data_IF_887686684878
#
_entry.id   IF_887686684878
#
_cell.length_a   1.000
_cell.length_b   1.000
_cell.length_c   1.000
_cell.angle_alpha   90.00
_cell.angle_beta   90.00
_cell.angle_gamma   90.00
#
_symmetry.space_group_name_H-M   'P 1'
#
loop_
_entity.id
_entity.type
_entity.pdbx_description
1 polymer ?
#
# COMPACT_ATOMS: atom_id res chain seq x y z
N UNK A 1 -36.24 32.28 -38.16
CA UNK A 1 -35.85 30.88 -37.84
C UNK A 1 -34.37 30.15 -38.11
N UNK A 2 -33.37 30.91 -38.30
CA UNK A 2 -31.82 30.48 -38.29
C UNK A 2 -31.14 30.66 -37.19
N UNK A 3 -31.29 31.81 -36.68
CA UNK A 3 -30.70 31.78 -35.19
C UNK A 3 -30.78 30.91 -34.04
N UNK A 4 -32.12 30.46 -33.95
CA UNK A 4 -32.23 29.81 -32.43
C UNK A 4 -31.77 28.45 -32.86
N UNK A 5 -31.79 28.00 -34.53
CA UNK A 5 -31.15 26.55 -34.26
C UNK A 5 -29.34 26.21 -34.25
N UNK A 6 -28.73 27.62 -34.36
CA UNK A 6 -27.22 27.82 -33.92
C UNK A 6 -26.98 27.67 -32.47
N UNK A 7 -27.87 28.38 -31.81
CA UNK A 7 -27.22 28.53 -30.35
C UNK A 7 -27.68 27.02 -29.92
N UNK A 8 -28.92 25.93 -29.97
CA UNK A 8 -28.70 24.83 -30.29
C UNK A 8 -27.47 24.07 -29.54
N UNK A 9 -26.91 24.11 -31.13
CA UNK A 9 -25.36 23.45 -31.29
C UNK A 9 -24.21 24.00 -30.38
N UNK A 10 -24.31 24.96 -30.00
CA UNK A 10 -23.47 25.75 -29.03
C UNK A 10 -23.26 25.13 -27.87
N UNK A 11 -24.63 25.18 -27.44
CA UNK A 11 -24.83 24.68 -26.11
C UNK A 11 -24.43 23.07 -25.57
N UNK A 12 -24.12 22.20 -26.62
CA UNK A 12 -24.58 21.02 -26.12
C UNK A 12 -25.90 20.15 -25.85
N UNK A 13 -27.00 21.18 -25.79
CA UNK A 13 -27.42 20.25 -25.12
C UNK A 13 -28.76 19.34 -25.50
N UNK A 14 -28.50 18.00 -24.99
CA UNK A 14 -29.05 17.02 -25.38
C UNK A 14 -30.48 16.88 -24.66
N UNK A 15 -31.54 16.90 -25.12
CA UNK A 15 -32.69 17.25 -24.78
C UNK A 15 -32.74 15.54 -24.33
N UNK A 16 -32.46 15.00 -24.35
CA UNK A 16 -32.83 13.31 -23.67
C UNK A 16 -32.58 13.62 -22.38
N UNK A 17 -34.33 13.91 -21.38
CA UNK A 17 -34.11 13.65 -20.17
C UNK A 17 -34.03 12.17 -19.90
N UNK A 18 -32.69 11.79 -19.50
CA UNK A 18 -32.25 10.83 -18.72
C UNK A 18 -32.90 10.86 -16.93
N UNK A 19 -33.24 9.23 -16.77
CA UNK A 19 -33.81 9.83 -15.34
C UNK A 19 -32.93 9.44 -14.74
N UNK A 20 -32.55 10.55 -14.00
CA UNK A 20 -31.33 10.05 -12.79
C UNK A 20 -32.12 9.53 -11.70
N UNK A 21 -31.70 8.52 -10.74
CA UNK A 21 -31.66 8.17 -9.33
C UNK A 21 -30.57 8.23 -8.49
N UNK A 22 -30.73 8.26 -6.80
CA UNK A 22 -30.03 8.48 -5.69
C UNK A 22 -29.57 6.82 -5.19
N UNK A 23 -28.46 7.17 -4.50
CA UNK A 23 -28.35 6.35 -3.65
C UNK A 23 -27.31 6.79 -2.59
N UNK A 24 -27.33 5.81 -1.33
CA UNK A 24 -26.60 6.50 -0.49
C UNK A 24 -25.08 5.22 -0.55
N UNK A 25 -24.18 5.56 -0.59
CA UNK A 25 -22.71 5.60 -0.29
C UNK A 25 -22.70 5.51 1.40
N UNK A 26 -22.49 4.31 1.88
CA UNK A 26 -21.99 4.34 3.39
C UNK A 26 -20.05 4.26 3.40
N UNK A 27 -19.66 4.79 3.98
CA UNK A 27 -18.33 4.83 4.34
C UNK A 27 -17.46 4.99 5.45
N UNK A 28 -16.44 4.12 6.31
CA UNK A 28 -15.84 4.74 7.55
C UNK A 28 -15.38 5.87 7.68
N UNK A 29 -14.54 6.30 6.38
CA UNK A 29 -14.50 7.66 6.65
C UNK A 29 -14.53 8.44 5.09
N UNK A 30 -14.52 10.27 5.25
CA UNK A 30 -15.26 10.83 3.99
C UNK A 30 -14.10 10.68 2.89
N UNK A 31 -12.50 10.22 3.45
CA UNK A 31 -11.00 10.50 2.19
C UNK A 31 -11.70 11.52 1.41
N UNK A 32 -11.82 12.94 1.69
CA UNK A 32 -12.09 13.98 0.98
C UNK A 32 -12.99 13.99 -0.06
N UNK A 33 -14.12 13.30 0.27
CA UNK A 33 -14.80 13.13 -0.39
C UNK A 33 -16.03 14.85 -0.47
N UNK A 34 -16.57 15.04 -1.66
CA UNK A 34 -17.07 16.53 -1.10
C UNK A 34 -18.38 17.03 -2.22
N UNK A 35 -19.35 17.90 -2.70
CA UNK A 35 -20.10 17.47 -2.61
C UNK A 35 -19.74 18.21 -4.68
N UNK A 36 -20.06 17.63 -5.57
CA UNK A 36 -19.50 17.53 -6.62
C UNK A 36 -18.47 16.64 -6.86
N UNK A 37 -17.97 15.33 -6.17
CA UNK A 37 -17.10 14.20 -6.16
C UNK A 37 -17.88 13.51 -7.15
N UNK A 38 -16.70 13.28 -8.37
CA UNK A 38 -17.32 12.50 -9.63
C UNK A 38 -17.32 11.10 -9.12
N UNK A 39 -18.59 10.17 -9.31
CA UNK A 39 -18.82 9.22 -9.66
C UNK A 39 -18.54 8.30 -10.82
N UNK A 40 -18.18 7.28 -10.87
CA UNK A 40 -17.15 6.38 -11.85
C UNK A 40 -17.91 4.76 -11.73
N UNK A 41 -18.21 4.33 -12.97
CA UNK A 41 -18.51 2.65 -13.12
C UNK A 41 -17.66 2.54 -14.42
N UNK A 42 -16.39 1.18 -13.52
CA UNK A 42 -15.36 1.09 -14.04
C UNK A 42 -14.38 2.49 -14.72
N UNK A 43 -14.01 3.33 -14.16
CA UNK A 43 -13.81 4.71 -14.72
C UNK A 43 -14.28 5.82 -15.47
N UNK A 44 -15.30 5.28 -16.12
CA UNK A 44 -16.73 6.42 -16.63
C UNK A 44 -17.40 7.15 -15.96
N UNK A 45 -17.61 8.03 -15.75
CA UNK A 45 -18.17 9.21 -15.35
C UNK A 45 -19.39 9.14 -15.78
N UNK A 46 -20.37 8.55 -14.54
CA UNK A 46 -21.81 8.09 -14.39
C UNK A 46 -22.66 9.03 -13.50
N UNK A 47 -22.11 9.74 -13.01
CA UNK A 47 -22.80 10.98 -11.22
C UNK A 47 -21.97 11.69 -10.60
N UNK A 48 -22.69 12.31 -9.75
CA UNK A 48 -22.11 13.24 -8.75
C UNK A 48 -22.18 12.92 -7.57
N UNK A 49 -21.28 13.51 -6.41
CA UNK A 49 -21.85 13.52 -5.00
C UNK A 49 -22.99 14.61 -5.11
N UNK A 50 -24.35 14.60 -4.26
CA UNK A 50 -25.04 16.05 -3.88
C UNK A 50 -25.00 16.54 -2.51
N UNK A 51 -24.63 15.12 -1.40
CA UNK A 51 -24.10 15.57 -0.05
C UNK A 51 -23.36 14.67 1.05
N UNK A 52 -22.75 14.84 1.52
CA UNK A 52 -22.06 13.99 2.44
C UNK A 52 -21.92 14.51 3.97
N UNK A 53 -22.83 13.30 4.67
CA UNK A 53 -23.16 13.50 6.03
C UNK A 53 -22.66 12.48 7.04
N UNK A 54 -21.62 13.48 8.04
CA UNK A 54 -20.70 12.48 9.13
C UNK A 54 -22.33 11.58 9.95
N UNK A 55 -21.90 10.63 10.28
CA UNK A 55 -22.71 10.12 11.71
C UNK A 55 -21.72 9.00 12.36
N UNK A 56 -21.71 8.94 13.83
CA UNK A 56 -21.03 8.53 14.64
C UNK A 56 -20.22 7.42 14.41
N UNK A 57 -20.44 6.59 13.40
CA UNK A 57 -19.90 5.58 13.35
C UNK A 57 -19.33 5.30 11.90
N UNK A 58 -20.20 5.92 11.14
CA UNK A 58 -19.59 6.24 9.49
C UNK A 58 -19.87 7.58 8.43
N UNK A 59 -19.41 7.55 7.84
CA UNK A 59 -19.89 8.69 6.31
C UNK A 59 -21.29 8.36 5.46
N UNK A 60 -22.09 8.88 5.47
CA UNK A 60 -23.35 8.69 5.16
C UNK A 60 -23.19 9.87 3.43
N UNK A 61 -22.70 9.29 2.18
CA UNK A 61 -22.46 10.19 0.78
C UNK A 61 -23.71 9.81 -0.07
N UNK A 62 -24.44 10.72 -0.44
CA UNK A 62 -25.54 10.49 -0.97
C UNK A 62 -25.22 10.54 -2.63
N UNK A 63 -25.53 9.86 -3.63
CA UNK A 63 -24.87 10.30 -4.86
C UNK A 63 -25.93 10.06 -5.84
N UNK A 64 -25.80 11.14 -7.13
CA UNK A 64 -26.67 10.80 -7.92
C UNK A 64 -26.02 10.06 -9.28
N UNK A 65 -26.48 9.33 -9.68
CA UNK A 65 -26.65 8.47 -11.12
C UNK A 65 -27.08 9.52 -12.22
N UNK A 66 -26.69 9.76 -13.08
CA UNK A 66 -27.18 10.44 -14.17
C UNK A 66 -28.20 10.22 -15.44
N UNK A 67 -28.25 8.55 -15.08
CA UNK A 67 -29.23 7.71 -16.07
C UNK A 67 -29.51 6.30 -15.16
N UNK A 68 -30.76 6.15 -15.23
CA UNK A 68 -31.58 5.12 -14.58
C UNK A 68 -31.37 3.80 -15.32
N UNK A 69 -30.70 3.54 -16.20
CA UNK A 69 -29.90 2.70 -17.58
C UNK A 69 -28.16 1.85 -17.17
N UNK A 70 -28.14 3.00 -15.93
CA UNK A 70 -26.99 2.73 -14.97
C UNK A 70 -27.12 1.73 -13.71
N UNK A 71 -27.19 1.33 -13.66
CA UNK A 71 -27.30 0.25 -12.30
C UNK A 71 -26.02 -0.10 -11.75
N UNK A 72 -26.25 -0.04 -10.46
CA UNK A 72 -25.33 -0.56 -9.75
C UNK A 72 -25.82 -1.94 -9.09
N UNK A 73 -24.94 -2.89 -9.45
CA UNK A 73 -25.22 -4.21 -8.83
C UNK A 73 -24.47 -4.56 -7.42
N UNK A 74 -25.87 -5.14 -6.62
CA UNK A 74 -25.28 -5.55 -5.37
C UNK A 74 -23.82 -5.77 -4.76
N UNK A 75 -23.63 -6.39 -5.29
CA UNK A 75 -22.26 -7.21 -5.58
C UNK A 75 -21.00 -5.91 -6.32
N UNK A 76 -20.98 -5.05 -6.35
CA UNK A 76 -20.07 -3.77 -6.48
C UNK A 76 -19.49 -3.73 -5.59
N UNK A 77 -17.96 -3.63 -6.18
CA UNK A 77 -16.88 -2.79 -4.99
C UNK A 77 -16.67 -1.56 -5.16
N UNK A 78 -17.27 -0.97 -4.13
CA UNK A 78 -17.07 0.98 -3.96
C UNK A 78 -16.11 1.67 -3.39
N UNK A 79 -15.19 1.83 -4.05
CA UNK A 79 -13.90 2.65 -3.36
C UNK A 79 -14.14 3.87 -3.57
N UNK A 80 -13.99 4.86 -2.86
CA UNK A 80 -13.47 6.26 -2.37
C UNK A 80 -11.99 6.28 -2.89
N UNK A 81 -11.20 6.70 -3.88
CA UNK A 81 -9.82 6.77 -4.55
C UNK A 81 -9.69 8.08 -4.37
N UNK A 82 -7.95 8.57 -4.15
CA UNK A 82 -7.89 9.84 -4.25
C UNK A 82 -6.75 9.52 -5.79
N UNK A 83 -7.02 9.99 -6.86
CA UNK A 83 -6.40 9.36 -7.90
C UNK A 83 -6.20 11.12 -8.89
N UNK A 84 -5.21 11.06 -9.65
CA UNK A 84 -4.74 11.66 -10.78
C UNK A 84 -3.66 12.90 -9.73
N UNK A 85 -2.48 13.73 -10.50
CA UNK A 85 -1.88 14.40 -10.17
C UNK A 85 -1.59 15.44 -8.90
N UNK A 86 -2.94 16.24 -9.43
CA UNK A 86 -4.13 16.90 -7.87
C UNK A 86 -4.87 16.56 -7.06
N UNK A 87 -4.74 14.92 -6.84
CA UNK A 87 -5.72 14.44 -5.37
C UNK A 87 -6.99 15.03 -5.84
N UNK A 88 -7.65 14.67 -7.24
CA UNK A 88 -8.96 14.74 -6.90
C UNK A 88 -9.55 13.74 -6.19
N UNK A 89 -10.13 13.59 -5.09
CA UNK A 89 -11.42 12.74 -4.74
C UNK A 89 -12.67 12.12 -5.82
N UNK A 90 -12.36 10.57 -6.34
CA UNK A 90 -13.47 10.11 -6.62
C UNK A 90 -14.13 8.84 -6.43
N UNK A 91 -14.97 8.65 -6.63
CA UNK A 91 -16.02 7.33 -6.06
C UNK A 91 -15.68 6.40 -7.32
N UNK A 92 -15.26 5.47 -6.87
CA UNK A 92 -15.58 4.59 -8.37
C UNK A 92 -15.87 3.04 -8.09
N UNK A 93 -17.07 2.38 -9.11
CA UNK A 93 -17.66 1.60 -8.89
C UNK A 93 -17.40 0.30 -9.70
N UNK A 94 -17.06 -0.78 -9.16
CA UNK A 94 -16.44 -1.76 -9.96
C UNK A 94 -17.47 -3.13 -9.49
N UNK A 95 -18.60 -3.32 -10.73
CA UNK A 95 -19.39 -4.90 -10.71
C UNK A 95 -18.11 -6.13 -10.27
N UNK A 96 -18.14 -6.79 -9.25
CA UNK A 96 -17.77 -8.56 -9.00
C UNK A 96 -17.96 -9.12 -10.16
N UNK A 97 -17.66 -10.18 -10.75
CA UNK A 97 -17.86 -11.17 -11.28
C UNK A 97 -18.29 -12.64 -10.79
N UNK A 98 -19.32 -13.11 -11.17
CA UNK A 98 -20.56 -12.56 -12.05
C UNK A 98 -21.43 -11.61 -11.69
N UNK A 99 -21.38 -10.73 -12.83
CA UNK A 99 -22.74 -9.55 -12.91
C UNK A 99 -24.24 -10.22 -12.71
N UNK A 100 -24.71 -10.09 -11.69
CA UNK A 100 -26.05 -9.85 -11.60
C UNK A 100 -27.15 -9.52 -12.64
N UNK A 101 -27.98 -10.49 -12.95
CA UNK A 101 -29.03 -10.10 -14.27
C UNK A 101 -30.17 -9.52 -13.56
N UNK A 102 -30.14 -8.39 -13.50
CA UNK A 102 -31.75 -7.79 -12.77
C UNK A 102 -32.65 -7.27 -13.71
N UNK A 103 -33.95 -7.77 -13.60
CA UNK A 103 -35.23 -7.53 -14.46
C UNK A 103 -35.59 -6.26 -13.84
N UNK A 104 -35.00 -5.59 -12.54
CA UNK A 104 -35.84 -4.48 -12.57
C UNK A 104 -34.88 -3.38 -12.38
N UNK A 105 -35.14 -1.97 -12.79
CA UNK A 105 -34.08 -1.11 -12.90
C UNK A 105 -34.24 -0.38 -11.60
N UNK A 106 -33.33 0.68 -11.06
CA UNK A 106 -33.77 1.04 -10.02
C UNK A 106 -34.75 1.89 -9.32
N UNK A 107 -35.36 2.57 -10.43
CA UNK A 107 -36.14 3.15 -10.20
C UNK A 107 -38.03 2.31 -10.39
N UNK A 108 -37.72 1.04 -10.66
CA UNK A 108 -38.99 0.18 -10.66
C UNK A 108 -39.42 -0.26 -9.73
N UNK A 109 -41.01 -0.13 -9.53
CA UNK A 109 -41.39 -1.02 -7.89
C UNK A 109 -40.84 -2.31 -7.63
N UNK A 110 -40.39 -3.64 -8.36
CA UNK A 110 -40.00 -4.32 -8.69
C UNK A 110 -38.63 -4.56 -7.61
N UNK A 111 -37.81 -3.53 -7.69
CA UNK A 111 -36.28 -3.49 -7.67
C UNK A 111 -35.94 -3.92 -6.32
N UNK A 112 -36.80 -3.58 -5.21
CA UNK A 112 -36.56 -3.72 -3.97
C UNK A 112 -36.68 -5.69 -3.52
N UNK A 113 -37.56 -5.90 -4.03
CA UNK A 113 -37.71 -7.09 -3.94
C UNK A 113 -36.98 -8.00 -4.63
N UNK A 114 -36.52 -7.60 -5.81
CA UNK A 114 -35.62 -8.62 -6.52
C UNK A 114 -34.15 -8.45 -5.70
N UNK A 115 -34.07 -6.96 -5.43
CA UNK A 115 -32.76 -6.74 -4.36
C UNK A 115 -31.01 -7.17 -5.00
N UNK A 116 -31.29 -7.52 -6.35
CA UNK A 116 -30.12 -7.73 -7.08
C UNK A 116 -29.21 -6.35 -7.48
N UNK A 117 -29.66 -4.95 -7.63
CA UNK A 117 -29.18 -3.93 -7.84
C UNK A 117 -29.60 -2.67 -6.46
N UNK A 118 -29.23 -1.71 -6.84
CA UNK A 118 -29.47 -0.75 -5.40
C UNK A 118 -30.32 0.19 -6.07
N UNK A 119 -31.31 0.56 -5.31
CA UNK A 119 -32.85 1.04 -5.88
C UNK A 119 -32.75 2.20 -5.55
N UNK A 120 -33.39 3.18 -6.33
CA UNK A 120 -33.58 4.74 -5.40
C UNK A 120 -33.49 5.04 -3.96
N UNK A 121 -32.76 5.86 -3.40
CA UNK A 121 -32.30 5.50 -2.38
C UNK A 121 -31.68 5.11 -1.40
N UNK A 122 -31.78 3.56 -2.40
CA UNK A 122 -31.31 2.26 -1.56
C UNK A 122 -29.58 2.54 -0.66
N UNK A 123 -29.02 1.69 -0.21
CA UNK A 123 -27.80 1.61 0.51
C UNK A 123 -26.68 0.83 -0.57
N UNK A 124 -25.59 1.08 -0.23
CA UNK A 124 -23.99 0.33 -0.35
C UNK A 124 -23.57 0.48 0.23
N UNK A 125 -22.51 -0.63 0.86
CA UNK A 125 -21.50 -0.01 1.46
C UNK A 125 -20.40 0.22 0.34
N UNK A 126 -19.39 1.19 0.84
CA UNK A 126 -18.41 1.73 0.15
C UNK A 126 -17.02 1.11 0.95
N UNK A 127 -15.87 1.30 0.42
CA UNK A 127 -14.63 0.84 1.20
C UNK A 127 -13.31 2.11 0.83
N UNK A 128 -12.95 2.74 1.66
CA UNK A 128 -11.65 3.64 1.53
C UNK A 128 -10.50 2.89 0.86
N UNK A 129 -10.42 3.42 -0.36
CA UNK A 129 -9.13 3.39 -0.92
C UNK A 129 -7.97 3.85 -0.72
N UNK A 130 -6.48 4.22 -1.79
CA UNK A 130 -5.48 5.23 -1.13
C UNK A 130 -5.48 6.10 -1.52
N UNK A 131 -4.94 6.57 -0.28
CA UNK A 131 -4.89 8.48 -0.51
C UNK A 131 -3.56 8.66 -0.51
N UNK A 132 -3.26 9.70 -0.65
CA UNK A 132 -1.85 10.55 -0.52
C UNK A 132 -1.54 10.69 0.88
N UNK A 133 -2.64 11.06 1.66
CA UNK A 133 -2.45 11.50 2.68
C UNK A 133 -2.33 10.04 4.04
N UNK A 134 -2.74 8.72 3.71
CA UNK A 134 -2.66 7.66 4.41
C UNK A 134 -1.23 7.48 3.87
N UNK A 135 -0.75 7.47 2.62
CA UNK A 135 0.65 6.84 2.33
C UNK A 135 1.78 7.48 2.96
N UNK A 136 1.43 8.89 3.13
CA UNK A 136 2.27 10.08 3.76
C UNK A 136 2.24 9.60 5.38
N UNK A 137 1.63 9.18 5.89
CA UNK A 137 1.26 8.87 7.29
C UNK A 137 1.46 7.81 7.56
N UNK A 138 1.85 6.41 6.58
CA UNK A 138 2.10 5.29 6.61
C UNK A 138 4.01 5.14 6.44
N UNK A 139 4.65 6.21 5.82
CA UNK A 139 5.90 6.24 5.26
C UNK A 139 6.08 7.33 6.45
N UNK A 140 5.78 7.96 6.97
CA UNK A 140 5.99 8.73 8.25
C UNK A 140 6.12 8.00 9.45
N UNK A 141 5.24 7.35 9.50
CA UNK A 141 5.34 5.95 11.01
C UNK A 141 6.53 5.66 10.49
N UNK A 142 6.77 4.75 9.46
CA UNK A 142 7.85 3.76 9.16
C UNK A 142 9.01 4.71 9.55
N UNK A 143 9.01 6.14 9.10
CA UNK A 143 10.20 6.84 9.00
C UNK A 143 10.69 6.84 10.91
N UNK A 144 9.80 7.31 11.10
CA UNK A 144 9.73 7.94 13.01
C UNK A 144 10.66 6.53 13.80
N UNK A 145 9.68 5.38 12.97
CA UNK A 145 10.05 4.08 14.24
C UNK A 145 11.34 4.11 13.43
N UNK A 146 12.08 4.22 12.27
CA UNK A 146 13.39 3.76 12.20
C UNK A 146 14.40 4.72 12.66
N UNK A 147 13.69 6.14 12.38
CA UNK A 147 14.94 6.98 13.26
C UNK A 147 15.25 6.49 14.77
N UNK A 148 14.02 6.79 15.31
CA UNK A 148 13.52 6.32 17.13
C UNK A 148 14.94 5.22 17.27
N UNK A 149 14.95 4.40 16.70
CA UNK A 149 15.26 2.85 16.80
C UNK A 149 17.08 2.98 16.63
N UNK A 150 17.30 4.15 15.84
CA UNK A 150 18.77 4.17 14.89
C UNK A 150 19.08 2.70 14.18
N UNK A 151 17.51 2.33 13.31
CA UNK A 151 17.58 1.36 13.15
C UNK A 151 18.28 0.87 11.99
N UNK A 152 18.75 1.44 10.92
CA UNK A 152 19.73 1.82 10.48
C UNK A 152 20.60 1.52 10.80
N UNK A 153 21.61 2.60 11.77
CA UNK A 153 22.88 2.27 12.10
C UNK A 153 22.97 1.11 12.69
N UNK A 154 22.12 0.48 13.70
CA UNK A 154 22.23 -0.73 14.59
C UNK A 154 22.48 -1.76 14.06
N UNK A 155 21.22 -2.00 12.68
CA UNK A 155 21.29 -2.83 11.51
C UNK A 155 22.90 -3.07 10.82
N UNK A 156 23.49 -2.07 10.57
CA UNK A 156 24.95 -2.08 9.90
C UNK A 156 25.46 -2.30 10.78
N UNK A 157 25.90 -2.01 12.19
CA UNK A 157 26.70 -2.17 13.14
C UNK A 157 26.64 -3.26 13.49
N UNK A 158 25.26 -4.20 13.47
CA UNK A 158 25.06 -5.44 14.24
C UNK A 158 25.42 -6.29 12.51
N UNK A 159 25.49 -5.91 11.72
CA UNK A 159 26.32 -6.38 10.63
C UNK A 159 27.48 -6.40 10.62
N UNK A 160 28.09 -5.59 10.75
CA UNK A 160 29.77 -5.40 10.76
C UNK A 160 29.77 -5.86 11.65
N UNK A 161 29.64 -6.47 13.47
CA UNK A 161 29.81 -6.86 13.97
C UNK A 161 30.11 -8.67 14.20
N UNK A 162 28.52 -9.19 13.26
CA UNK A 162 28.40 -10.31 12.63
C UNK A 162 29.63 -10.85 12.08
N UNK A 163 29.97 -10.01 10.79
CA UNK A 163 31.43 -10.18 9.97
C UNK A 163 31.96 -10.29 10.97
N UNK A 164 32.56 -9.46 11.81
CA UNK A 164 33.86 -9.83 12.24
C UNK A 164 33.83 -11.13 13.48
N UNK A 165 32.58 -11.22 13.65
CA UNK A 165 32.52 -12.34 14.84
C UNK A 165 32.48 -13.97 14.05
N UNK A 166 32.27 -13.68 12.51
CA UNK A 166 32.05 -14.85 11.77
C UNK A 166 33.82 -14.96 11.11
N UNK A 167 34.38 -14.03 10.97
CA UNK A 167 35.80 -14.25 10.24
C UNK A 167 36.90 -14.63 11.59
N UNK A 168 36.39 -14.59 12.80
CA UNK A 168 37.06 -14.75 13.72
C UNK A 168 36.64 -16.66 14.33
N UNK A 169 35.43 -16.52 14.18
CA UNK A 169 34.60 -18.03 14.46
C UNK A 169 35.03 -19.30 13.41
N UNK A 170 35.47 -18.74 12.20
CA UNK A 170 35.66 -19.83 10.83
C UNK A 170 36.65 -20.33 11.24
N UNK A 171 37.62 -19.66 10.83
CA UNK A 171 39.24 -20.62 11.70
C UNK A 171 39.08 -21.30 12.69
N UNK A 172 38.59 -21.24 13.83
CA UNK A 172 38.64 -21.54 15.28
C UNK A 172 37.56 -23.21 14.81
N UNK A 173 36.24 -22.49 13.94
CA UNK A 173 35.14 -23.77 13.74
C UNK A 173 36.36 -25.01 13.03
N UNK A 174 36.99 -24.31 11.99
CA UNK A 174 37.98 -25.35 11.12
C UNK A 174 38.78 -26.19 11.95
N UNK A 175 39.50 -25.40 12.99
CA UNK A 175 40.38 -25.96 13.61
C UNK A 175 39.80 -26.59 14.66
N UNK A 176 38.94 -26.83 15.19
CA UNK A 176 38.27 -27.79 16.05
C UNK A 176 37.36 -28.89 15.67
N UNK A 177 37.56 -28.27 13.93
CA UNK A 177 37.10 -30.16 13.46
C UNK A 177 37.86 -30.66 13.35
N UNK A 178 38.94 -30.25 12.41
CA UNK A 178 40.35 -31.06 11.99
C UNK A 178 40.78 -31.79 13.53
N UNK A 179 41.11 -31.03 14.92
CA UNK A 179 41.46 -32.14 15.79
C UNK A 179 40.45 -32.58 16.08
N UNK A 180 39.22 -32.58 16.16
CA UNK A 180 37.94 -33.59 16.43
C UNK A 180 38.54 -34.58 14.91
N UNK A 181 38.80 -34.55 13.76
CA UNK A 181 39.58 -35.89 13.02
C UNK A 181 40.81 -36.37 13.58
N UNK A 182 41.47 -35.43 14.04
CA UNK A 182 43.25 -36.22 14.49
C UNK A 182 42.95 -36.54 15.76
N UNK A 183 42.23 -36.93 16.76
CA UNK A 183 41.92 -37.56 17.81
C UNK A 183 41.07 -38.87 17.27
N UNK A 184 39.89 -38.99 16.53
CA UNK A 184 39.71 -40.17 16.03
C UNK A 184 40.29 -41.43 16.21
N UNK A 185 41.80 -41.18 15.54
CA UNK A 185 42.29 -42.60 15.46
C UNK A 185 43.13 -43.01 16.94
N UNK A 186 43.35 -41.82 17.74
CA UNK A 186 43.68 -42.00 18.93
C UNK A 186 42.78 -42.43 20.11
N UNK A 187 41.71 -42.52 19.67
CA UNK A 187 40.60 -42.96 20.70
C UNK A 187 39.49 -44.37 20.10
N UNK A 188 39.95 -44.85 19.05
CA UNK A 188 39.75 -46.26 18.39
C UNK A 188 40.44 -47.24 19.59
N UNK A 189 41.45 -46.56 19.94
CA UNK A 189 41.88 -47.76 21.28
C UNK A 189 40.66 -47.97 22.32
N UNK A 190 40.17 -46.88 22.96
CA UNK A 190 39.26 -46.26 24.42
C UNK A 190 38.25 -46.75 24.04
N UNK A 191 37.51 -48.14 24.83
CA UNK A 191 36.45 -48.80 25.14
C UNK A 191 35.31 -47.76 25.13
N UNK A 192 35.10 -46.84 25.52
CA UNK A 192 34.01 -46.03 25.36
C UNK A 192 33.73 -45.55 23.90
N UNK A 193 32.27 -45.92 23.23
CA UNK A 193 31.33 -45.70 21.86
C UNK A 193 30.94 -44.47 22.13
N UNK A 194 30.69 -44.41 23.09
CA UNK A 194 30.08 -43.19 23.59
C UNK A 194 30.55 -41.48 23.15
N UNK A 195 32.11 -41.78 23.27
CA UNK A 195 32.99 -40.50 23.16
C UNK A 195 33.30 -40.24 21.92
N UNK A 196 33.48 -41.44 20.67
CA UNK A 196 33.40 -41.12 19.55
C UNK A 196 32.41 -40.82 18.73
N UNK A 197 31.18 -41.18 19.25
CA UNK A 197 30.08 -40.59 18.44
C UNK A 197 29.95 -39.05 18.88
N UNK A 198 29.85 -38.80 20.43
CA UNK A 198 30.51 -37.69 20.59
C UNK A 198 31.01 -36.35 19.58
N UNK A 199 32.45 -36.90 19.50
CA UNK A 199 33.44 -36.12 18.40
C UNK A 199 33.02 -35.84 17.14
N UNK A 200 32.00 -36.85 16.21
CA UNK A 200 31.89 -37.06 14.81
C UNK A 200 30.30 -36.36 14.89
N UNK A 201 29.98 -36.28 15.80
CA UNK A 201 28.67 -35.35 16.03
C UNK A 201 29.07 -33.63 16.25
N UNK A 202 30.21 -33.58 17.00
CA UNK A 202 30.68 -32.56 16.90
C UNK A 202 31.27 -31.98 15.94
N UNK A 203 32.33 -32.49 15.53
CA UNK A 203 32.81 -32.08 14.02
C UNK A 203 31.79 -32.06 12.49
N UNK A 204 30.67 -32.68 13.03
CA UNK A 204 29.67 -32.62 12.06
C UNK A 204 28.76 -31.31 12.31
N UNK A 205 28.51 -31.00 13.43
CA UNK A 205 28.12 -29.34 13.91
C UNK A 205 28.84 -28.48 13.36
N UNK A 206 30.23 -28.48 13.87
CA UNK A 206 31.36 -28.06 13.71
C UNK A 206 31.29 -27.07 11.77
N UNK A 207 31.51 -28.43 10.90
CA UNK A 207 31.30 -28.04 9.33
C UNK A 207 30.32 -27.72 9.00
N UNK A 208 29.18 -27.94 9.70
CA UNK A 208 27.59 -27.57 9.60
C UNK A 208 27.67 -26.20 9.44
N UNK A 209 27.96 -25.23 10.66
CA UNK A 209 28.03 -24.02 11.44
C UNK A 209 29.55 -22.79 10.39
N UNK A 210 30.29 -23.82 9.73
CA UNK A 210 30.85 -22.97 8.87
C UNK A 210 30.31 -22.80 7.55
N UNK A 211 29.17 -23.27 6.72
CA UNK A 211 28.57 -23.82 5.75
C UNK A 211 27.43 -22.34 6.03
N UNK A 212 27.23 -22.63 7.35
CA UNK A 212 26.01 -21.57 7.65
C UNK A 212 26.52 -19.98 7.32
N UNK A 213 27.85 -19.98 8.12
CA UNK A 213 28.37 -18.65 8.00
C UNK A 213 28.71 -18.19 7.12
N UNK A 214 29.40 -19.49 6.02
CA UNK A 214 29.19 -18.97 4.41
C UNK A 214 28.30 -17.93 3.76
N UNK A 215 27.17 -18.96 3.81
CA UNK A 215 25.95 -18.72 3.35
C UNK A 215 25.11 -17.28 3.69
N UNK A 216 25.42 -17.05 5.06
CA UNK A 216 24.98 -15.86 5.50
C UNK A 216 25.79 -14.60 5.00
N UNK A 217 27.24 -14.81 4.86
CA UNK A 217 27.96 -14.15 4.36
C UNK A 217 27.63 -13.47 2.49
N UNK A 218 27.33 -14.40 2.08
CA UNK A 218 27.18 -14.44 0.86
C UNK A 218 25.46 -13.71 0.31
N UNK A 219 24.65 -13.77 1.54
CA UNK A 219 23.19 -13.67 0.68
C UNK A 219 22.90 -12.02 2.03
N UNK A 220 23.23 -11.82 2.80
CA UNK A 220 22.92 -11.09 4.08
C UNK A 220 23.76 -9.53 4.15
N UNK A 221 25.19 -10.36 4.67
CA UNK A 221 26.53 -9.17 4.51
C UNK A 221 27.36 -8.87 3.54
N UNK A 222 26.71 -8.60 2.35
CA UNK A 222 27.12 -8.26 1.20
C UNK A 222 27.46 -6.40 1.53
N UNK A 223 28.74 -5.29 1.16
CA UNK A 223 29.16 -4.31 0.61
C UNK A 223 27.99 -4.13 0.09
N UNK A 224 27.13 -4.53 -1.20
CA UNK A 224 26.54 -3.66 -2.24
C UNK A 224 25.46 -3.87 -1.99
N UNK A 225 24.50 -5.23 -0.79
CA UNK A 225 23.22 -5.14 -0.42
C UNK A 225 23.12 -3.73 0.61
N UNK A 226 24.04 -3.41 1.30
CA UNK A 226 24.20 -2.12 2.15
C UNK A 226 24.35 -1.11 1.19
N UNK A 227 25.01 -0.98 0.09
CA UNK A 227 24.96 0.29 -0.57
C UNK A 227 23.84 0.09 -1.70
N UNK A 228 23.13 -0.45 -1.79
CA UNK A 228 21.44 -0.89 -2.65
C UNK A 228 20.63 -0.37 -1.77
N UNK A 229 20.90 -0.75 -0.22
CA UNK A 229 20.01 -0.27 0.62
C UNK A 229 20.36 1.23 0.93
N UNK A 230 22.10 2.24 1.54
CA UNK A 230 21.42 3.28 1.07
C UNK A 230 21.49 3.98 -0.34
N UNK A 231 21.51 3.60 -1.31
CA UNK A 231 20.99 4.46 -2.53
C UNK A 231 19.55 4.32 -2.70
N UNK A 232 18.86 3.02 -2.29
CA UNK A 232 17.24 2.78 -2.47
C UNK A 232 16.62 3.76 -1.39
N UNK A 233 16.87 4.22 -0.19
CA UNK A 233 16.44 5.40 0.33
C UNK A 233 17.24 6.38 0.39
N UNK A 234 17.86 6.88 -0.54
CA UNK A 234 18.45 8.16 -1.15
C UNK A 234 18.06 8.44 -2.36
N UNK A 235 17.58 7.45 -3.16
CA UNK A 235 16.55 7.54 -4.51
C UNK A 235 15.37 8.02 -3.88
N UNK A 236 14.35 7.35 -3.02
CA UNK A 236 13.17 7.26 -2.49
C UNK A 236 12.90 8.90 -2.09
N UNK A 237 14.02 9.13 -0.74
CA UNK A 237 14.25 10.66 -0.88
C UNK A 237 13.88 11.85 -1.30
N UNK A 238 14.61 11.57 -2.61
CA UNK A 238 14.82 12.66 -4.01
C UNK A 238 13.48 12.64 -4.80
N UNK A 239 12.98 11.64 -4.74
CA UNK A 239 11.43 10.98 -5.47
C UNK A 239 10.59 11.64 -4.33
N UNK A 240 10.63 11.61 -3.19
CA UNK A 240 9.73 12.65 -2.35
C UNK A 240 9.12 13.94 -2.33
N UNK A 241 10.98 14.41 -2.30
CA UNK A 241 11.46 15.97 -2.77
C UNK A 241 10.58 16.51 -3.76
N UNK A 242 10.81 15.63 -4.73
CA UNK A 242 10.39 15.90 -6.26
C UNK A 242 8.82 16.52 -6.10
N UNK A 243 8.32 15.24 -5.48
CA UNK A 243 6.89 15.30 -5.55
C UNK A 243 6.10 16.29 -4.58
N UNK A 244 7.07 16.46 -3.04
CA UNK A 244 6.92 17.60 -2.31
C UNK A 244 6.64 19.04 -3.37
N UNK A 245 7.64 19.09 -4.25
CA UNK A 245 7.85 20.19 -4.90
C UNK A 245 7.06 20.40 -6.12
N UNK A 246 6.69 19.64 -7.00
CA UNK A 246 5.29 19.15 -7.79
C UNK A 246 4.18 19.79 -7.10
N UNK A 247 3.69 18.57 -5.74
CA UNK A 247 2.80 19.12 -4.80
C UNK A 247 2.35 20.41 -4.72
N UNK A 248 3.45 20.97 -4.23
CA UNK A 248 3.72 22.79 -4.31
C UNK A 248 3.24 23.37 -5.27
N UNK A 249 3.92 23.08 -6.34
CA UNK A 249 3.16 24.39 -7.32
C UNK A 249 2.00 23.68 -8.03
N UNK A 250 1.51 22.54 -7.65
CA UNK A 250 0.29 22.65 -7.94
C UNK A 250 -1.14 23.19 -7.05
N UNK A 251 -0.27 23.28 -5.94
CA UNK A 251 -1.38 23.94 -4.27
C UNK A 251 -1.74 25.28 -4.67
N UNK A 252 -1.59 25.87 -5.83
CA UNK A 252 -2.85 26.81 -6.24
C UNK A 252 -4.60 26.15 -6.58
N UNK A 253 -4.46 24.87 -6.52
CA UNK A 253 -5.82 24.14 -7.10
C UNK A 253 -6.04 23.34 -6.38
N UNK A 254 -5.45 22.58 -5.28
CA UNK A 254 -5.89 21.20 -4.55
C UNK A 254 -5.37 20.50 -3.18
N UNK A 255 -4.24 21.44 -2.53
CA UNK A 255 -3.23 20.77 -1.41
C UNK A 255 -3.53 21.32 -0.35
N UNK A 256 -4.05 19.80 0.43
CA UNK A 256 -4.62 19.99 2.20
C UNK A 256 -2.96 20.20 2.87
N UNK A 257 -2.96 21.11 3.76
CA UNK A 257 -1.75 21.70 4.37
C UNK A 257 -1.15 20.50 5.40
N UNK A 258 -1.87 19.59 6.07
CA UNK A 258 -1.24 18.33 6.83
C UNK A 258 -0.93 17.30 5.86
N UNK A 259 -1.56 16.82 4.37
CA UNK A 259 -0.14 16.36 3.50
C UNK A 259 0.91 17.11 3.48
N UNK A 260 1.12 18.03 3.10
CA UNK A 260 1.98 18.85 2.97
C UNK A 260 3.50 18.61 4.32
N UNK A 261 2.58 18.80 5.43
CA UNK A 261 3.45 18.80 6.47
C UNK A 261 3.81 17.60 7.13
N UNK A 262 3.10 16.49 6.36
CA UNK A 262 4.13 15.35 6.87
C UNK A 262 4.56 14.56 5.65
N UNK A 263 4.48 14.88 4.70
CA UNK A 263 5.71 14.61 3.01
C UNK A 263 7.36 15.49 3.72
N UNK A 264 6.99 16.59 4.20
CA UNK A 264 8.49 17.14 4.88
C UNK A 264 8.47 16.74 6.01
N UNK A 265 8.29 16.47 6.67
CA UNK A 265 8.67 15.39 8.03
C UNK A 265 9.34 14.21 7.89
N UNK A 266 8.40 13.61 6.88
CA UNK A 266 8.87 11.90 5.69
C UNK A 266 10.37 12.54 5.69
N UNK A 267 10.32 13.22 4.73
CA UNK A 267 11.83 13.82 4.05
C UNK A 267 12.73 14.08 4.77
N UNK A 268 12.52 14.90 5.88
CA UNK A 268 13.52 15.29 7.02
C UNK A 268 13.93 13.68 7.93
N UNK A 269 12.87 12.96 7.94
CA UNK A 269 13.16 11.93 8.84
C UNK A 269 13.98 10.08 7.67
N UNK A 270 13.97 10.56 6.56
CA UNK A 270 14.65 9.65 5.43
C UNK A 270 15.49 10.72 5.03
N UNK A 271 16.40 12.32 5.16
CA UNK A 271 17.34 12.61 4.96
C UNK A 271 18.68 12.02 6.12
N UNK A 272 17.90 12.57 7.39
CA UNK A 272 18.30 11.61 8.97
C UNK A 272 19.26 10.14 8.72
N UNK A 273 18.69 9.58 7.68
CA UNK A 273 18.42 8.08 7.93
C UNK A 273 20.03 7.79 6.58
N UNK A 274 20.16 8.72 5.93
CA UNK A 274 21.08 8.73 4.23
C UNK A 274 22.57 9.49 4.92
N UNK A 275 22.06 10.66 5.53
CA UNK A 275 23.65 11.42 6.27
C UNK A 275 24.19 10.85 7.21
N UNK A 276 24.56 9.64 8.19
CA UNK A 276 24.92 8.85 9.09
C UNK A 276 25.57 7.71 8.29
#
# INVERSE_FOLDING_TARGET
GTAALRIQWILGVNFNKMRSYQAFVEFPFACGIQVGTQVRVRGVKVGNVLSVRPNLERVEVLVEMDDDGIVIPRNSLVEANQSGLIAETIIDITPEIPIPKAQWGPLDSGCEGEGLVVCDRGKIVGVPGVSMDELVGIATKLAREMDAQNGIAKMFATAETAQDLMKNLEPLLLEAAEIAKELRPMLQNVQEQGTLDTIELLAGHATKAVTDIRELKRTILTDENQEMLRQSITIMTKTLQHMEKVSGDISSVSGDPATRQNLRHLIQCLSRLVDK
#
